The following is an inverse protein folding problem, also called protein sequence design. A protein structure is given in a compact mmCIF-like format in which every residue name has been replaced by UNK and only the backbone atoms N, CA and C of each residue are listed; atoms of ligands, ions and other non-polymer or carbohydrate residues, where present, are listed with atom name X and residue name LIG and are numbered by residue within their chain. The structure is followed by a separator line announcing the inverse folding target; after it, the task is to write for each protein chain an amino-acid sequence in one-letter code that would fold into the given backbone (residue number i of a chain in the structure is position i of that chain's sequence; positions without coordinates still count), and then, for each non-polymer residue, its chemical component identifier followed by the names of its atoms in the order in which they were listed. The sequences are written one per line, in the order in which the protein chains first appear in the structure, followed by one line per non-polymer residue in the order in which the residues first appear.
data_IF_108367845004
#
_entry.id   IF_108367845004
#
_cell.length_a   1.000
_cell.length_b   1.000
_cell.length_c   1.000
_cell.angle_alpha   90.00
_cell.angle_beta   90.00
_cell.angle_gamma   90.00
#
_symmetry.space_group_name_H-M   'P 1'
#
loop_
_entity.id
_entity.type
_entity.pdbx_description
1 polymer ?
#
# COMPACT_ATOMS: atom_id res chain seq x y z
N UNK A 1 -18.81 -36.71 49.63
CA UNK A 1 -20.25 -36.11 49.93
C UNK A 1 -20.63 -35.50 48.95
N UNK A 2 -22.02 -36.43 47.94
CA UNK A 2 -23.24 -36.44 48.12
C UNK A 2 -23.60 -35.00 48.33
N UNK A 3 -24.83 -35.26 46.88
CA UNK A 3 -25.87 -36.02 46.41
C UNK A 3 -26.57 -35.91 45.29
N UNK A 4 -27.01 -36.51 43.92
CA UNK A 4 -27.46 -36.54 43.29
C UNK A 4 -29.30 -35.92 43.15
N UNK A 5 -30.19 -35.09 42.33
CA UNK A 5 -31.45 -35.71 42.41
C UNK A 5 -32.22 -35.72 41.20
N UNK A 6 -32.37 -36.45 40.33
CA UNK A 6 -33.31 -36.52 38.78
C UNK A 6 -34.90 -36.18 39.33
N UNK A 7 -35.75 -36.16 38.44
CA UNK A 7 -36.84 -36.62 38.22
C UNK A 7 -37.25 -35.53 36.56
N UNK A 8 -37.87 -36.23 36.07
CA UNK A 8 -38.49 -36.99 34.97
C UNK A 8 -40.37 -36.91 35.01
N UNK A 9 -40.16 -36.92 33.60
CA UNK A 9 -41.79 -37.75 33.04
C UNK A 9 -42.92 -36.73 33.15
N UNK A 10 -43.82 -36.32 32.30
CA UNK A 10 -44.43 -37.15 31.14
C UNK A 10 -44.96 -36.30 30.61
N UNK A 11 -45.30 -36.98 29.27
CA UNK A 11 -46.31 -37.01 28.01
C UNK A 11 -47.83 -36.64 28.28
N UNK A 12 -47.85 -35.70 26.95
CA UNK A 12 -49.62 -36.08 26.86
C UNK A 12 -49.72 -35.36 25.12
N UNK A 13 -50.26 -36.81 24.03
CA UNK A 13 -50.29 -36.51 23.22
C UNK A 13 -52.16 -36.15 22.97
N UNK A 14 -52.69 -35.25 22.20
CA UNK A 14 -53.93 -35.50 21.42
C UNK A 14 -54.06 -35.32 20.10
N UNK A 15 -54.85 -36.27 19.56
CA UNK A 15 -55.03 -36.29 17.86
C UNK A 15 -56.19 -35.58 17.59
N UNK A 16 -56.14 -35.29 15.62
CA UNK A 16 -57.19 -35.39 15.09
C UNK A 16 -58.01 -33.97 15.17
N UNK A 17 -58.65 -33.18 13.96
CA UNK A 17 -59.07 -34.21 12.99
C UNK A 17 -59.10 -33.40 11.73
N UNK A 18 -58.89 -34.09 10.04
CA UNK A 18 -58.99 -33.14 9.04
C UNK A 18 -60.23 -32.25 8.89
N UNK A 19 -60.00 -31.36 7.88
CA UNK A 19 -61.09 -31.48 6.68
C UNK A 19 -60.94 -29.65 6.51
N UNK A 20 -61.01 -29.57 4.80
CA UNK A 20 -61.79 -28.08 4.13
C UNK A 20 -60.56 -27.64 2.89
N UNK A 21 -60.34 -28.58 2.01
CA UNK A 21 -60.20 -27.82 0.32
C UNK A 21 -61.16 -26.34 0.28
N UNK A 22 -60.42 -25.44 0.00
CA UNK A 22 -60.77 -24.24 -0.40
C UNK A 22 -59.52 -23.68 -1.53
N UNK A 23 -60.06 -24.21 -3.10
CA UNK A 23 -58.51 -22.80 -3.80
C UNK A 23 -58.96 -21.44 -3.51
N UNK A 24 -57.35 -20.79 -3.49
CA UNK A 24 -57.04 -19.45 -3.68
C UNK A 24 -56.11 -19.51 -5.04
N UNK A 25 -55.98 -19.90 -6.24
CA UNK A 25 -54.72 -19.54 -7.00
C UNK A 25 -55.42 -17.62 -7.44
N UNK A 26 -54.34 -16.96 -7.17
CA UNK A 26 -54.32 -15.58 -7.56
C UNK A 26 -53.37 -14.82 -7.03
N UNK A 27 -52.51 -14.37 -7.75
CA UNK A 27 -51.46 -12.77 -7.96
C UNK A 27 -50.96 -12.80 -6.80
N UNK A 28 -49.53 -13.97 -7.10
CA UNK A 28 -48.12 -13.82 -6.72
C UNK A 28 -47.85 -13.01 -7.60
N UNK A 29 -48.11 -11.61 -7.45
CA UNK A 29 -47.41 -10.66 -8.21
C UNK A 29 -45.58 -10.95 -8.37
N UNK A 30 -44.57 -10.90 -9.60
CA UNK A 30 -44.01 -11.08 -10.15
C UNK A 30 -43.10 -9.56 -8.92
N UNK A 31 -42.37 -9.74 -7.84
CA UNK A 31 -42.25 -8.64 -7.15
C UNK A 31 -40.21 -9.08 -7.92
N UNK A 32 -40.33 -7.92 -9.22
CA UNK A 32 -38.82 -7.94 -9.56
C UNK A 32 -37.75 -8.56 -9.32
N UNK A 33 -36.62 -10.15 -9.02
CA UNK A 33 -35.93 -10.08 -8.83
C UNK A 33 -34.69 -8.95 -8.95
N UNK A 34 -34.59 -7.90 -8.43
CA UNK A 34 -33.39 -7.19 -8.49
C UNK A 34 -32.27 -7.90 -9.14
N UNK A 35 -31.80 -7.98 -10.72
CA UNK A 35 -30.35 -8.52 -10.96
C UNK A 35 -29.59 -7.98 -10.31
N UNK A 36 -29.13 -8.72 -9.18
CA UNK A 36 -27.78 -8.00 -8.74
C UNK A 36 -26.75 -8.53 -9.29
N UNK A 37 -25.97 -7.78 -9.94
CA UNK A 37 -25.15 -7.76 -10.89
C UNK A 37 -23.81 -9.12 -9.43
N UNK A 38 -23.25 -9.90 -10.95
CA UNK A 38 -22.71 -10.77 -10.21
C UNK A 38 -20.89 -9.93 -9.87
N UNK A 39 -20.32 -10.95 -8.65
CA UNK A 39 -18.77 -10.21 -8.40
C UNK A 39 -18.12 -9.40 -9.57
N UNK A 40 -18.26 -10.77 -10.43
CA UNK A 40 -17.41 -10.98 -11.90
C UNK A 40 -17.90 -9.69 -12.76
N UNK A 41 -19.00 -9.04 -13.12
CA UNK A 41 -19.75 -7.70 -13.66
C UNK A 41 -19.03 -6.81 -12.82
N UNK A 42 -19.49 -6.77 -11.46
CA UNK A 42 -19.06 -5.51 -10.39
C UNK A 42 -17.69 -5.49 -10.66
N UNK A 43 -16.43 -6.49 -10.49
CA UNK A 43 -15.41 -6.28 -10.61
C UNK A 43 -14.39 -5.60 -12.35
N UNK A 44 -15.35 -6.03 -12.93
CA UNK A 44 -15.24 -5.81 -14.24
C UNK A 44 -15.97 -4.29 -14.60
N UNK A 45 -16.59 -3.79 -13.68
CA UNK A 45 -16.72 -2.24 -13.84
C UNK A 45 -16.28 -1.53 -13.26
N UNK A 46 -16.14 -1.83 -12.13
CA UNK A 46 -15.29 -1.18 -10.97
C UNK A 46 -14.08 -0.82 -11.13
N UNK A 47 -13.13 -2.29 -11.54
CA UNK A 47 -11.56 -2.20 -11.68
C UNK A 47 -11.50 -1.99 -13.01
N UNK A 48 -11.82 -2.45 -14.16
CA UNK A 48 -11.47 -2.00 -15.28
C UNK A 48 -11.55 -0.99 -15.73
N UNK A 49 -11.78 0.28 -15.18
CA UNK A 49 -11.84 1.44 -15.91
C UNK A 49 -10.45 1.85 -15.73
N UNK A 50 -10.31 2.26 -16.77
CA UNK A 50 -8.86 3.50 -16.42
C UNK A 50 -8.70 4.65 -15.73
N UNK A 51 -7.74 4.61 -14.86
CA UNK A 51 -7.10 5.99 -14.14
C UNK A 51 -6.13 6.33 -14.41
N UNK A 52 -6.66 8.20 -14.47
CA UNK A 52 -5.72 8.70 -15.43
C UNK A 52 -5.33 10.01 -14.62
N UNK A 53 -3.64 10.39 -14.08
CA UNK A 53 -3.95 12.04 -13.50
C UNK A 53 -2.16 11.96 -14.19
N UNK A 54 -2.48 13.74 -13.75
CA UNK A 54 -1.16 14.49 -14.97
C UNK A 54 -1.04 13.54 -16.25
N UNK A 55 0.11 13.19 -16.84
CA UNK A 55 0.12 12.30 -17.64
C UNK A 55 0.00 11.23 -17.53
N UNK A 56 0.06 9.94 -16.59
CA UNK A 56 0.18 8.93 -15.85
C UNK A 56 -1.60 8.27 -16.39
N UNK A 57 -1.75 7.29 -17.16
CA UNK A 57 -2.47 6.55 -17.42
C UNK A 57 -2.28 5.14 -17.42
N UNK A 58 -2.77 4.89 -16.34
CA UNK A 58 -3.31 2.99 -15.76
C UNK A 58 -4.60 2.61 -16.81
N UNK A 59 -4.38 1.97 -17.40
CA UNK A 59 -5.63 0.78 -17.94
C UNK A 59 -6.66 0.53 -17.45
N UNK A 60 -6.05 -0.07 -16.23
CA UNK A 60 -7.58 -0.09 -14.86
C UNK A 60 -7.11 0.23 -13.75
N UNK A 61 -7.80 -0.01 -12.91
CA UNK A 61 -7.28 0.29 -11.37
C UNK A 61 -6.97 -0.34 -10.38
N UNK A 62 -6.21 -1.35 -10.90
CA UNK A 62 -5.59 -2.51 -10.06
C UNK A 62 -3.98 -2.24 -10.13
N UNK A 63 -3.73 -2.11 -9.13
CA UNK A 63 -1.67 -1.52 -8.69
C UNK A 63 -1.15 -2.91 -7.93
N UNK A 64 0.06 -2.97 -8.59
CA UNK A 64 0.59 -3.49 -7.66
C UNK A 64 1.77 -2.94 -6.25
N UNK A 65 1.24 -3.12 -5.42
CA UNK A 65 2.07 -2.46 -4.15
C UNK A 65 3.02 -3.18 -4.45
N UNK A 66 3.94 -1.99 -3.87
CA UNK A 66 5.44 -2.03 -3.53
C UNK A 66 5.77 -3.03 -2.20
N UNK A 67 7.18 -4.11 -2.69
CA UNK A 67 7.30 -5.26 -1.94
C UNK A 67 8.82 -5.55 -2.10
N UNK A 68 9.33 -5.54 -1.11
CA UNK A 68 11.01 -5.30 -1.22
C UNK A 68 11.39 -6.85 -1.49
N UNK A 69 11.88 -7.49 -2.67
CA UNK A 69 12.32 -8.66 -2.89
C UNK A 69 13.94 -9.06 -2.67
N UNK A 70 14.53 -8.21 -2.79
CA UNK A 70 15.95 -8.21 -2.35
C UNK A 70 16.29 -9.59 -3.54
N UNK A 71 15.87 -9.17 -4.68
CA UNK A 71 16.97 -9.96 -6.68
C UNK A 71 17.41 -8.78 -6.71
N UNK A 72 18.22 -7.64 -6.38
CA UNK A 72 19.04 -6.90 -7.08
C UNK A 72 20.65 -6.91 -6.55
N UNK A 73 21.51 -8.10 -6.79
CA UNK A 73 22.92 -7.64 -5.82
C UNK A 73 23.55 -6.26 -6.61
N UNK A 74 24.42 -6.01 -5.65
CA UNK A 74 24.63 -4.75 -5.81
C UNK A 74 23.99 -3.59 -5.88
N UNK A 75 22.60 -3.94 -5.90
CA UNK A 75 21.71 -2.32 -5.58
C UNK A 75 21.44 -2.53 -7.40
N UNK A 76 21.87 -3.63 -8.31
CA UNK A 76 21.25 -3.49 -9.67
C UNK A 76 20.24 -3.94 -9.79
N UNK A 77 19.21 -4.13 -10.40
CA UNK A 77 17.86 -4.49 -11.02
C UNK A 77 18.33 -5.26 -12.28
N UNK A 78 18.38 -6.82 -12.38
CA UNK A 78 18.44 -7.58 -13.37
C UNK A 78 17.84 -7.66 -14.50
N UNK A 79 17.31 -8.72 -15.22
CA UNK A 79 16.67 -9.19 -16.24
C UNK A 79 15.34 -9.70 -15.47
N UNK A 80 15.86 -10.62 -14.33
CA UNK A 80 14.79 -11.54 -13.87
C UNK A 80 13.84 -10.48 -12.40
N UNK A 81 14.25 -9.29 -12.52
CA UNK A 81 13.39 -7.96 -11.76
C UNK A 81 12.64 -8.04 -13.22
N UNK A 82 12.96 -7.39 -14.06
CA UNK A 82 12.17 -7.00 -15.47
C UNK A 82 10.81 -8.04 -15.68
N UNK A 83 11.63 -9.16 -15.65
CA UNK A 83 10.55 -10.11 -16.35
C UNK A 83 9.63 -10.46 -14.90
N UNK A 84 9.86 -10.26 -13.86
CA UNK A 84 9.10 -10.01 -12.65
C UNK A 84 7.89 -8.99 -12.80
N UNK A 85 8.50 -8.00 -12.77
CA UNK A 85 7.34 -6.83 -13.03
C UNK A 85 6.68 -7.13 -14.86
N UNK A 86 7.42 -7.60 -15.85
CA UNK A 86 6.63 -7.42 -16.79
C UNK A 86 5.32 -8.80 -16.70
N UNK A 87 5.57 -9.57 -16.10
CA UNK A 87 4.77 -11.10 -15.74
C UNK A 87 2.99 -10.40 -15.51
N UNK A 88 3.34 -9.56 -14.75
CA UNK A 88 2.41 -9.20 -14.38
C UNK A 88 1.57 -7.85 -14.71
N UNK A 89 2.22 -6.65 -15.42
CA UNK A 89 1.63 -5.93 -16.50
C UNK A 89 1.15 -7.04 -17.44
N UNK A 90 1.70 -7.64 -18.10
CA UNK A 90 1.25 -9.02 -19.44
C UNK A 90 -0.37 -8.99 -18.75
N UNK A 91 -0.51 -9.71 -17.57
CA UNK A 91 -1.59 -10.07 -16.86
C UNK A 91 -2.76 -9.34 -16.11
N UNK A 92 -2.71 -7.92 -16.91
CA UNK A 92 -3.77 -6.62 -16.67
C UNK A 92 -3.30 -6.30 -15.28
N UNK A 93 -1.86 -6.21 -14.69
CA UNK A 93 -1.75 -5.15 -13.47
C UNK A 93 -1.70 -3.61 -14.89
N UNK A 94 -2.59 -2.84 -14.05
CA UNK A 94 -2.43 -1.20 -14.59
C UNK A 94 -1.23 -0.15 -14.37
N UNK A 95 -1.03 -0.46 -13.05
CA UNK A 95 0.04 0.06 -12.64
C UNK A 95 1.00 -0.50 -11.52
N UNK A 96 2.57 -0.87 -11.99
CA UNK A 96 3.32 -1.28 -11.26
C UNK A 96 3.77 -0.17 -10.53
N UNK A 97 4.47 -0.56 -9.20
CA UNK A 97 4.64 0.23 -8.44
C UNK A 97 5.63 -0.72 -7.49
N UNK A 98 7.05 -0.29 -7.76
CA UNK A 98 8.36 -1.40 -7.79
C UNK A 98 8.51 -1.33 -6.08
N UNK A 99 9.01 -2.30 -5.95
CA UNK A 99 9.67 -2.43 -4.52
C UNK A 99 10.57 -1.17 -4.07
N UNK A 100 10.82 -0.73 -2.79
CA UNK A 100 11.22 0.31 -1.76
C UNK A 100 13.04 0.32 -2.77
N UNK A 101 13.02 1.23 -2.84
CA UNK A 101 14.43 1.43 -4.25
C UNK A 101 15.47 2.85 -3.56
N UNK A 102 16.52 2.23 -3.35
CA UNK A 102 17.33 3.32 -2.13
C UNK A 102 17.59 5.04 -2.93
N UNK A 103 17.37 5.81 -2.38
CA UNK A 103 17.79 7.53 -2.71
C UNK A 103 19.08 7.53 -2.87
N UNK A 104 19.79 7.80 -3.20
CA UNK A 104 21.88 8.91 -2.91
C UNK A 104 22.34 9.34 -1.83
N UNK A 105 21.75 8.14 -0.81
CA UNK A 105 22.49 8.74 0.22
C UNK A 105 23.08 7.50 1.36
N UNK A 106 24.49 7.67 1.76
CA UNK A 106 25.24 6.99 2.64
C UNK A 106 24.15 6.01 3.32
N UNK A 107 23.19 6.46 4.38
CA UNK A 107 22.66 5.80 5.36
C UNK A 107 20.78 5.26 4.84
N UNK A 108 20.82 5.36 3.73
CA UNK A 108 19.24 5.07 3.17
C UNK A 108 19.14 3.76 2.83
N UNK A 109 20.05 2.87 2.86
CA UNK A 109 19.84 1.43 2.79
C UNK A 109 20.26 0.15 4.14
N UNK A 110 20.07 -0.95 4.33
CA UNK A 110 20.09 -1.82 5.00
C UNK A 110 20.33 -3.17 4.35
N UNK A 111 20.72 -3.38 2.96
CA UNK A 111 20.92 -4.84 2.19
C UNK A 111 21.17 -3.73 1.25
N UNK A 112 22.34 -4.68 0.58
CA UNK A 112 23.19 -4.56 -0.78
C UNK A 112 22.19 -5.58 -1.74
N UNK A 113 21.04 -6.24 -1.31
CA UNK A 113 20.49 -6.67 -2.44
C UNK A 113 19.11 -5.87 -2.55
N UNK A 114 18.84 -5.15 -1.96
CA UNK A 114 17.89 -3.86 -2.29
C UNK A 114 18.02 -2.77 -3.38
N UNK A 115 17.27 -2.98 -4.41
CA UNK A 115 18.30 -1.79 -5.54
C UNK A 115 17.83 -0.58 -5.31
N UNK A 116 19.19 0.10 -5.88
CA UNK A 116 19.04 2.11 -5.33
C UNK A 116 18.52 2.44 -7.03
N UNK A 117 18.36 3.70 -6.50
CA UNK A 117 17.90 4.43 -8.25
C UNK A 117 18.78 5.80 -7.87
N UNK A 118 20.33 5.17 -7.92
CA UNK A 118 21.04 6.06 -8.73
C UNK A 118 22.34 5.16 -8.92
N UNK A 119 23.83 5.79 -9.07
CA UNK A 119 24.11 5.20 -9.90
C UNK A 119 23.85 4.60 -11.42
N UNK A 120 24.98 4.35 -12.38
CA UNK A 120 24.77 4.19 -13.78
C UNK A 120 24.02 3.13 -14.00
N UNK A 121 24.92 1.95 -13.24
CA UNK A 121 24.50 0.71 -13.55
C UNK A 121 23.06 0.24 -12.71
N UNK A 122 22.49 0.70 -12.36
CA UNK A 122 21.32 0.79 -11.34
C UNK A 122 20.38 1.23 -12.30
N UNK A 123 20.62 2.56 -12.69
CA UNK A 123 20.31 3.98 -13.52
C UNK A 123 19.39 2.51 -14.72
N UNK A 124 20.44 2.14 -15.47
CA UNK A 124 20.41 1.29 -16.68
C UNK A 124 19.54 -0.16 -16.62
N UNK A 125 19.53 -0.70 -15.22
CA UNK A 125 18.70 -1.63 -15.16
C UNK A 125 17.41 -1.28 -15.29
N UNK A 126 17.38 0.09 -13.73
CA UNK A 126 16.02 0.26 -14.12
C UNK A 126 15.29 0.49 -15.32
N UNK A 127 15.69 1.56 -15.85
CA UNK A 127 15.47 1.71 -17.46
C UNK A 127 15.07 0.42 -18.24
N UNK A 128 15.94 -0.62 -18.03
CA UNK A 128 15.21 -1.66 -18.92
C UNK A 128 14.16 -2.27 -18.49
N UNK A 129 13.78 -2.31 -17.06
CA UNK A 129 12.67 -2.68 -16.12
C UNK A 129 11.54 -1.81 -16.81
N UNK A 130 11.93 -0.58 -16.93
CA UNK A 130 10.31 0.50 -17.38
C UNK A 130 10.35 -0.08 -18.75
N UNK A 131 11.07 -0.13 -19.42
CA UNK A 131 10.87 -0.08 -21.31
C UNK A 131 9.99 -1.90 -21.05
N UNK A 132 10.36 -2.73 -20.39
CA UNK A 132 9.92 -4.10 -20.07
C UNK A 132 8.37 -4.08 -20.21
N UNK A 133 7.69 -3.19 -18.93
CA UNK A 133 6.78 -3.13 -18.39
C UNK A 133 6.00 -2.16 -19.37
N UNK A 134 6.27 -1.28 -20.47
CA UNK A 134 5.44 -0.53 -21.40
C UNK A 134 5.57 -1.23 -22.49
N UNK A 135 6.44 -2.06 -22.85
CA UNK A 135 6.16 -3.41 -23.77
C UNK A 135 4.84 -4.13 -23.32
N UNK A 136 4.87 -4.56 -22.16
CA UNK A 136 3.52 -5.31 -21.69
C UNK A 136 1.98 -4.64 -21.70
N UNK A 137 2.42 -3.15 -21.71
CA UNK A 137 1.14 -2.37 -21.71
C UNK A 137 0.95 -2.22 -20.41
N UNK A 138 1.67 -1.83 -18.98
CA UNK A 138 2.02 -1.35 -18.11
C UNK A 138 2.20 0.20 -17.31
N UNK A 139 2.19 0.81 -16.92
CA UNK A 139 2.39 1.67 -16.57
C UNK A 139 3.04 1.25 -15.26
N UNK A 140 4.69 2.18 -15.03
CA UNK A 140 5.05 1.74 -13.45
C UNK A 140 5.76 3.14 -13.26
N UNK A 141 6.24 3.14 -11.69
CA UNK A 141 6.90 4.28 -10.91
C UNK A 141 7.12 3.25 -9.91
N UNK A 142 8.98 4.16 -9.63
CA UNK A 142 9.37 3.80 -8.62
C UNK A 142 9.26 4.04 -7.36
N UNK A 143 9.11 3.11 -6.34
CA UNK A 143 9.21 3.49 -4.42
C UNK A 143 10.53 4.02 -4.60
N UNK A 144 10.60 5.83 -4.06
CA UNK A 144 11.80 5.54 -3.24
C UNK A 144 11.54 5.99 -2.29
N UNK A 145 12.89 5.38 -1.33
CA UNK A 145 13.09 4.99 0.14
C UNK A 145 14.58 5.20 0.88
N UNK A 146 14.14 5.81 1.96
CA UNK A 146 15.58 5.63 3.01
C UNK A 146 15.03 5.09 4.05
N UNK A 147 15.34 3.84 4.69
CA UNK A 147 15.00 3.48 5.79
C UNK A 147 14.90 4.13 6.88
N UNK A 148 15.92 5.38 6.90
CA UNK A 148 16.48 6.05 8.72
C UNK A 148 17.10 5.35 9.11
N UNK A 149 16.36 5.60 10.61
CA UNK A 149 16.89 4.89 12.03
C UNK A 149 16.34 3.44 12.08
N UNK A 150 15.70 2.72 11.38
CA UNK A 150 15.46 1.24 11.35
C UNK A 150 16.84 0.54 10.44
N UNK A 151 17.88 1.19 9.95
CA UNK A 151 19.41 0.99 9.11
C UNK A 151 19.69 0.03 10.09
N UNK A 152 20.23 -1.35 9.65
CA UNK A 152 20.80 -1.86 10.71
C UNK A 152 22.25 -1.78 10.52
N UNK A 153 22.85 -1.81 11.90
CA UNK A 153 24.60 -1.18 11.69
C UNK A 153 25.55 -2.22 11.21
N UNK A 154 26.62 -1.71 10.29
CA UNK A 154 27.30 -3.01 9.73
C UNK A 154 27.04 -3.47 8.72
N UNK A 155 25.46 -3.17 7.99
CA UNK A 155 24.80 -3.80 6.87
C UNK A 155 24.77 -2.97 5.87
N UNK A 156 24.43 -3.35 4.54
CA UNK A 156 23.77 -2.44 3.16
C UNK A 156 25.44 -2.42 2.61
N UNK A 157 24.96 -1.52 1.54
CA UNK A 157 25.56 -0.86 0.67
C UNK A 157 27.10 -0.26 1.07
N UNK A 158 26.40 0.61 2.41
CA UNK A 158 27.78 1.42 3.28
C UNK A 158 27.63 0.84 4.49
N UNK A 159 28.63 -0.07 4.77
CA UNK A 159 28.27 -0.68 6.13
C UNK A 159 28.91 0.13 7.34
N UNK A 160 29.54 0.89 7.23
CA UNK A 160 30.36 2.15 8.61
C UNK A 160 29.37 3.25 8.71
N UNK A 161 28.35 3.55 7.76
CA UNK A 161 27.53 4.35 7.71
C UNK A 161 26.49 4.22 8.65
N UNK A 162 26.47 5.79 9.78
CA UNK A 162 25.46 5.20 11.09
C UNK A 162 23.99 5.42 10.57
N UNK A 163 23.05 4.76 11.44
CA UNK A 163 21.28 5.08 10.98
C UNK A 163 21.32 5.92 11.49
N UNK A 164 20.61 7.35 10.79
CA UNK A 164 20.31 8.59 11.09
C UNK A 164 18.98 8.65 10.87
N UNK A 165 18.20 9.67 11.98
CA UNK A 165 16.48 9.60 11.95
C UNK A 165 16.21 11.49 12.59
N UNK A 166 15.14 11.34 12.86
CA UNK A 166 14.74 12.83 13.58
C UNK A 166 15.67 13.18 14.53
N UNK A 167 15.91 12.18 15.80
CA UNK A 167 16.60 12.35 16.59
C UNK A 167 16.95 11.84 17.20
N UNK A 168 17.70 10.52 16.89
CA UNK A 168 18.87 9.41 16.87
C UNK A 168 18.18 8.62 18.19
N UNK A 169 16.87 7.94 17.80
CA UNK A 169 16.24 6.87 18.43
C UNK A 169 15.46 6.41 17.87
N UNK A 170 15.64 5.03 18.44
CA UNK A 170 14.83 3.70 18.09
C UNK A 170 13.06 3.87 17.23
N UNK A 171 12.02 3.47 16.95
CA UNK A 171 11.26 3.14 17.11
C UNK A 171 10.48 2.75 18.48
N UNK A 172 11.08 2.20 18.70
CA UNK A 172 11.02 1.85 20.93
C UNK A 172 11.27 2.91 21.67
N UNK A 173 11.72 3.71 21.27
CA UNK A 173 12.58 5.07 21.93
C UNK A 173 13.57 5.00 22.41
N UNK A 174 14.44 3.91 22.05
CA UNK A 174 15.94 3.73 22.48
C UNK A 174 16.75 4.42 21.98
N UNK A 175 18.22 4.91 22.53
CA UNK A 175 18.98 5.13 21.50
C UNK A 175 19.49 4.82 20.58
N UNK A 176 19.94 5.00 19.42
CA UNK A 176 20.08 4.54 18.13
C UNK A 176 20.18 5.28 17.43
N UNK A 177 21.75 4.92 16.74
CA UNK A 177 22.43 5.78 15.80
C UNK A 177 22.31 7.53 16.11
N UNK A 178 22.44 8.63 15.15
CA UNK A 178 22.37 9.94 15.27
C UNK A 178 21.24 10.63 14.81
N UNK A 179 20.96 12.08 15.52
CA UNK A 179 19.84 13.10 14.78
C UNK A 179 20.46 13.21 14.25
N UNK A 180 19.78 13.42 12.53
CA UNK A 180 19.99 14.79 11.13
C UNK A 180 20.40 15.78 12.34
N UNK A 181 21.37 16.18 11.26
CA UNK A 181 21.93 17.49 11.28
C UNK A 181 21.26 18.02 9.94
N UNK A 182 21.10 19.93 9.81
CA UNK A 182 20.68 20.33 9.04
C UNK A 182 21.47 19.92 7.50
N UNK A 183 22.43 19.40 7.22
CA UNK A 183 23.18 19.32 6.25
C UNK A 183 22.55 17.80 5.37
N UNK A 184 22.22 16.84 6.68
CA UNK A 184 21.94 15.40 6.86
C UNK A 184 20.14 15.80 5.59
N UNK A 185 19.55 16.84 6.22
CA UNK A 185 18.31 16.73 5.72
C UNK A 185 18.54 17.61 4.15
N UNK A 186 19.15 18.52 3.95
CA UNK A 186 19.41 19.05 2.76
C UNK A 186 20.19 18.06 1.43
N UNK A 187 20.58 17.29 2.28
CA UNK A 187 21.46 16.17 1.55
C UNK A 187 20.34 14.97 1.02
N UNK A 188 19.28 14.54 1.98
CA UNK A 188 18.27 13.81 1.96
C UNK A 188 17.43 14.61 0.64
N UNK A 189 16.80 15.73 0.77
CA UNK A 189 16.07 15.87 0.46
C UNK A 189 15.99 16.34 -1.46
N UNK A 190 18.15 16.76 -1.65
CA UNK A 190 18.37 16.77 -2.73
C UNK A 190 18.13 14.83 -3.20
N UNK A 191 18.57 14.29 -2.86
CA UNK A 191 19.02 12.64 -2.80
C UNK A 191 17.02 12.24 -3.85
N UNK A 192 16.28 12.72 -2.94
CA UNK A 192 15.22 11.87 -3.77
C UNK A 192 14.46 12.89 -4.68
N UNK A 193 15.03 14.49 -4.56
CA UNK A 193 14.88 15.47 -6.11
C UNK A 193 15.38 14.67 -7.18
N UNK A 194 16.50 14.15 -6.89
CA UNK A 194 17.58 13.70 -7.88
C UNK A 194 16.83 12.42 -8.39
N UNK A 195 16.81 11.98 -7.59
CA UNK A 195 15.87 9.83 -7.64
C UNK A 195 14.46 10.54 -8.87
N UNK A 196 13.82 11.65 -8.46
CA UNK A 196 12.42 11.78 -8.91
C UNK A 196 12.78 12.35 -10.36
N UNK A 197 13.62 13.14 -10.42
CA UNK A 197 14.15 13.47 -12.05
C UNK A 197 14.92 12.45 -13.10
N UNK A 198 15.67 11.30 -12.39
CA UNK A 198 16.33 10.52 -12.73
C UNK A 198 14.86 9.31 -13.49
N UNK A 199 13.82 9.43 -12.12
CA UNK A 199 12.64 8.46 -12.98
C UNK A 199 12.00 9.25 -14.01
N UNK A 200 11.70 10.34 -14.14
CA UNK A 200 11.13 11.11 -15.26
C UNK A 200 12.08 10.82 -16.32
N UNK A 201 13.69 11.17 -16.47
CA UNK A 201 14.61 10.51 -17.25
C UNK A 201 14.41 9.72 -18.16
N UNK A 202 14.05 8.79 -17.40
CA UNK A 202 14.04 6.76 -17.63
C UNK A 202 13.00 6.76 -18.19
N UNK A 203 11.76 7.46 -18.28
CA UNK A 203 10.57 7.20 -18.82
C UNK A 203 9.54 6.77 -18.21
N UNK A 204 10.06 6.50 -16.79
CA UNK A 204 9.06 6.12 -15.56
C UNK A 204 7.26 6.94 -15.90
N UNK A 205 6.00 6.43 -15.35
CA UNK A 205 5.21 7.14 -15.73
C UNK A 205 5.01 8.33 -13.91
N UNK A 206 5.33 7.87 -13.20
CA UNK A 206 5.86 8.74 -11.95
C UNK A 206 6.70 8.21 -11.16
N UNK A 207 6.25 8.75 -9.86
CA UNK A 207 7.60 8.11 -8.87
C UNK A 207 6.42 8.03 -7.23
N UNK A 208 6.39 7.22 -6.63
CA UNK A 208 6.18 7.43 -5.23
C UNK A 208 7.15 7.75 -3.89
N UNK A 209 7.09 8.15 -3.35
CA UNK A 209 7.77 8.64 -2.28
C UNK A 209 7.28 7.92 -0.85
N UNK A 210 7.94 6.90 -0.36
CA UNK A 210 7.89 6.46 1.20
C UNK A 210 7.76 6.76 2.23
N UNK A 211 6.81 7.50 2.59
CA UNK A 211 6.35 8.55 3.75
C UNK A 211 5.64 7.20 4.91
N UNK A 212 5.65 6.15 4.89
CA UNK A 212 5.33 5.45 5.66
C UNK A 212 5.90 4.40 6.42
N UNK A 213 5.87 3.49 7.62
CA UNK A 213 5.57 2.36 7.86
C UNK A 213 6.91 2.24 8.63
N UNK A 214 7.69 3.51 9.23
CA UNK A 214 8.31 4.19 10.67
C UNK A 214 9.84 4.24 9.85
N UNK A 215 9.70 4.08 8.24
CA UNK A 215 11.43 4.36 7.98
C UNK A 215 11.20 6.23 7.79
N UNK A 216 12.39 6.69 7.36
CA UNK A 216 12.75 8.08 7.44
C UNK A 216 11.61 8.97 7.19
N UNK A 217 10.94 9.05 6.39
CA UNK A 217 10.07 10.55 6.23
C UNK A 217 8.80 10.26 7.24
N UNK A 218 8.74 8.86 7.20
CA UNK A 218 7.19 8.65 8.51
C UNK A 218 8.04 9.01 10.13
N UNK A 219 9.31 8.63 9.86
CA UNK A 219 10.29 9.06 11.39
C UNK A 219 9.79 10.38 11.71
N UNK A 220 9.97 11.66 10.93
CA UNK A 220 9.68 12.67 11.33
C UNK A 220 8.27 13.01 11.58
N UNK A 221 7.19 12.41 10.80
CA UNK A 221 6.04 12.95 10.95
C UNK A 221 5.09 12.25 12.67
N UNK A 222 5.68 11.40 13.36
CA UNK A 222 5.85 10.85 14.34
C UNK A 222 5.99 11.26 15.04
N UNK A 223 5.58 11.74 16.39
CA UNK A 223 6.00 12.02 17.54
C UNK A 223 6.89 11.07 17.98
N UNK A 224 6.35 9.52 18.37
CA UNK A 224 7.15 8.80 19.02
C UNK A 224 8.68 8.87 18.49
N UNK A 225 8.97 9.17 17.36
CA UNK A 225 10.59 9.17 16.85
C UNK A 225 10.87 10.65 16.82
N UNK A 226 9.94 11.54 16.34
CA UNK A 226 10.62 13.05 16.25
C UNK A 226 10.44 13.64 17.38
N UNK A 227 11.64 13.90 18.12
CA UNK A 227 11.58 14.57 19.66
C UNK A 227 12.49 16.12 18.99
N UNK A 228 12.69 16.22 17.71
CA UNK A 228 13.62 17.38 17.43
C UNK A 228 12.55 18.90 18.18
N UNK A 229 13.00 19.98 18.74
CA UNK A 229 12.88 21.28 18.92
C UNK A 229 13.11 22.29 18.06
N UNK A 230 13.49 21.80 16.53
CA UNK A 230 13.67 22.71 15.66
C UNK A 230 12.62 23.18 14.89
N UNK A 231 13.08 23.58 14.02
CA UNK A 231 11.84 24.02 12.83
C UNK A 231 10.87 22.26 12.53
N UNK A 232 11.82 21.51 12.63
CA UNK A 232 11.24 20.19 11.80
C UNK A 232 10.53 18.93 13.07
N UNK A 233 10.24 19.31 14.34
CA UNK A 233 10.21 18.91 15.19
C UNK A 233 8.66 19.84 15.90
N UNK A 234 8.33 19.43 17.10
CA UNK A 234 6.96 19.79 17.37
C UNK A 234 5.73 19.21 17.58
N UNK A 235 4.62 20.80 17.09
CA UNK A 235 3.50 20.05 16.90
C UNK A 235 3.27 19.21 15.05
N UNK A 236 2.43 18.53 14.66
CA UNK A 236 1.99 17.94 13.53
C UNK A 236 1.77 18.25 12.37
N UNK A 237 1.63 19.71 12.08
CA UNK A 237 2.44 20.70 11.00
C UNK A 237 3.54 21.24 10.91
N UNK A 238 4.05 20.98 12.06
CA UNK A 238 6.08 21.57 11.97
C UNK A 238 6.76 19.88 11.59
N UNK A 239 5.96 18.91 12.44
CA UNK A 239 6.58 17.49 11.93
C UNK A 239 6.57 17.37 10.58
N UNK A 240 5.29 18.17 9.50
CA UNK A 240 5.05 17.65 8.08
C UNK A 240 6.22 18.14 7.31
N UNK A 241 7.02 19.49 8.08
CA UNK A 241 7.47 20.14 7.37
C UNK A 241 8.69 19.39 6.52
N UNK A 242 9.25 18.48 7.06
CA UNK A 242 11.18 17.51 5.89
C UNK A 242 10.07 16.99 5.10
N UNK A 243 8.80 16.22 4.78
CA UNK A 243 8.21 15.67 3.86
C UNK A 243 7.62 16.14 2.86
N UNK A 244 7.37 17.67 3.67
CA UNK A 244 6.37 18.65 2.41
C UNK A 244 8.04 18.98 1.73
N UNK A 245 8.78 19.52 1.94
CA UNK A 245 10.35 19.93 1.62
C UNK A 245 10.78 19.16 0.56
N UNK A 246 10.51 17.78 0.86
CA UNK A 246 10.82 16.42 0.11
C UNK A 246 10.13 16.54 -0.91
N UNK A 247 8.69 16.76 -1.20
CA UNK A 247 7.49 16.65 -2.02
C UNK A 247 7.71 18.00 -3.06
N UNK A 248 8.28 19.01 -2.34
CA UNK A 248 8.20 20.41 -3.44
C UNK A 248 9.69 20.03 -4.10
N UNK A 249 10.47 19.96 -3.15
CA UNK A 249 11.79 19.79 -4.16
C UNK A 249 11.50 18.42 -5.17
N UNK A 250 11.20 17.75 -5.31
CA UNK A 250 10.65 16.43 -6.21
C UNK A 250 9.97 17.49 -7.11
N UNK A 251 8.89 17.75 -6.71
CA UNK A 251 7.85 18.48 -7.47
C UNK A 251 8.68 19.57 -8.69
N UNK A 252 9.83 20.17 -8.44
CA UNK A 252 10.50 21.23 -8.92
C UNK A 252 11.73 20.66 -9.68
N UNK A 253 11.95 19.42 -9.28
CA UNK A 253 12.91 18.64 -10.12
C UNK A 253 12.22 18.15 -11.46
N UNK A 254 11.01 17.85 -11.38
CA UNK A 254 10.30 17.13 -12.75
C UNK A 254 9.11 17.69 -13.46
N UNK A 255 8.67 17.65 -14.80
CA UNK A 255 7.79 18.00 -15.14
C UNK A 255 6.04 18.40 -14.63
N UNK A 256 5.20 19.18 -15.34
CA UNK A 256 4.11 18.94 -15.10
C UNK A 256 2.93 17.57 -15.07
N UNK A 257 3.88 17.20 -15.96
CA UNK A 257 3.29 16.41 -16.34
C UNK A 257 3.85 14.52 -15.80
N UNK A 258 4.42 14.96 -14.63
CA UNK A 258 5.05 13.65 -14.29
C UNK A 258 4.53 13.53 -12.52
N UNK A 259 3.45 12.50 -12.16
CA UNK A 259 2.78 13.14 -11.10
C UNK A 259 3.58 12.72 -9.86
N UNK A 260 3.37 12.71 -8.66
CA UNK A 260 3.74 12.89 -7.66
C UNK A 260 3.21 11.69 -6.63
N UNK A 261 3.48 10.63 -6.07
CA UNK A 261 2.78 9.95 -5.14
C UNK A 261 3.36 9.37 -4.03
N UNK A 262 2.52 9.79 -2.96
CA UNK A 262 2.75 10.04 -1.45
C UNK A 262 2.67 8.49 -0.57
N UNK A 263 3.33 7.69 -0.29
CA UNK A 263 2.57 6.85 0.37
C UNK A 263 2.82 6.90 2.15
N UNK A 264 1.29 6.32 2.58
CA UNK A 264 1.60 6.91 4.30
C UNK A 264 1.22 5.80 4.85
N UNK A 265 1.27 5.83 6.18
CA UNK A 265 0.54 5.05 7.18
C UNK A 265 0.48 5.03 8.45
N UNK A 266 -1.15 5.00 9.10
CA UNK A 266 -0.62 5.36 10.31
C UNK A 266 0.15 4.03 11.01
N UNK A 267 -0.25 3.22 11.27
CA UNK A 267 0.86 1.89 11.61
C UNK A 267 2.52 1.95 11.42
N UNK A 268 3.18 1.56 12.25
CA UNK A 268 4.90 1.35 12.24
C UNK A 268 5.20 -0.01 12.65
N UNK A 269 5.75 -0.36 11.56
CA UNK A 269 6.75 -1.70 11.48
C UNK A 269 6.52 -2.55 13.03
N UNK A 270 7.67 -1.78 13.50
CA UNK A 270 7.64 -2.33 15.12
C UNK A 270 6.38 -1.71 16.13
N UNK A 271 5.45 -0.72 15.54
CA UNK A 271 4.57 -0.14 16.49
C UNK A 271 3.11 0.27 15.93
N UNK A 272 2.59 -1.10 16.12
CA UNK A 272 1.68 -1.57 15.28
C UNK A 272 0.48 -0.49 15.83
N UNK A 273 0.16 -0.21 16.81
CA UNK A 273 -0.74 0.75 17.44
C UNK A 273 -0.64 2.47 17.40
N UNK A 274 0.85 2.14 16.89
CA UNK A 274 0.78 3.69 16.39
C UNK A 274 -0.04 4.23 15.07
N UNK A 275 -0.16 5.66 15.57
CA UNK A 275 -0.59 6.79 14.64
C UNK A 275 -0.53 7.99 14.76
N UNK A 276 -0.45 8.27 13.53
CA UNK A 276 0.12 9.77 13.08
C UNK A 276 -1.27 11.12 13.24
N UNK A 277 -2.35 10.25 12.74
CA UNK A 277 -3.79 11.14 13.42
C UNK A 277 -4.21 10.53 14.23
N UNK A 278 -5.01 11.26 15.16
CA UNK A 278 -6.51 10.51 16.43
C UNK A 278 -7.61 10.56 15.77
N UNK A 279 -7.47 12.18 14.62
CA UNK A 279 -8.95 12.97 14.21
C UNK A 279 -8.60 12.87 12.82
N UNK A 280 -9.74 13.06 12.81
CA UNK A 280 -9.90 13.84 10.77
C UNK A 280 -9.60 15.01 10.39
N UNK A 281 -9.57 15.59 11.93
CA UNK A 281 -8.94 17.49 12.13
C UNK A 281 -7.00 17.06 11.62
N UNK A 282 -6.47 16.24 12.50
CA UNK A 282 -5.11 15.76 12.71
C UNK A 282 -4.77 15.67 11.76
N UNK A 283 -5.37 14.47 10.79
CA UNK A 283 -5.17 14.11 9.31
C UNK A 283 -5.21 14.95 8.54
N UNK A 284 -5.82 15.98 8.45
CA UNK A 284 -6.01 17.43 7.81
C UNK A 284 -4.90 18.03 7.72
N UNK A 285 -4.84 17.91 9.12
CA UNK A 285 -3.21 18.90 9.76
C UNK A 285 -1.99 18.06 8.61
N UNK A 286 -2.10 17.00 8.45
CA UNK A 286 -0.89 16.15 7.93
C UNK A 286 -1.10 16.51 6.65
N UNK A 287 -1.95 16.20 5.43
CA UNK A 287 -2.56 15.82 4.40
C UNK A 287 -2.18 17.07 3.77
N UNK A 288 -2.72 18.49 4.42
CA UNK A 288 -2.63 19.53 3.45
C UNK A 288 -0.96 19.98 3.10
N UNK A 289 -0.42 20.48 4.09
CA UNK A 289 1.48 20.75 3.88
C UNK A 289 1.70 19.97 2.15
N UNK A 290 1.53 18.70 2.42
CA UNK A 290 1.88 17.98 1.42
C UNK A 290 0.95 17.86 -0.32
N UNK A 291 -0.26 17.84 0.00
CA UNK A 291 -0.78 18.13 -1.43
C UNK A 291 -0.42 19.41 -1.69
N UNK A 292 -0.39 20.69 -1.01
CA UNK A 292 0.34 22.21 -1.19
C UNK A 292 1.55 21.98 -1.73
N UNK A 293 2.49 21.35 -1.37
CA UNK A 293 4.04 20.97 -1.86
C UNK A 293 3.61 19.82 -2.88
N UNK A 294 2.54 19.62 -3.36
CA UNK A 294 2.90 19.01 -4.91
C UNK A 294 2.97 17.15 -5.03
N UNK A 295 1.71 16.82 -3.80
CA UNK A 295 1.08 15.83 -4.29
C UNK A 295 0.10 15.34 -4.68
N UNK A 296 0.28 14.23 -6.01
CA UNK A 296 -0.85 13.97 -6.92
C UNK A 296 -1.73 13.48 -6.43
N UNK A 297 -1.17 12.11 -6.05
CA UNK A 297 -2.27 11.10 -5.48
C UNK A 297 -1.61 10.61 -4.06
N UNK A 298 -2.37 10.16 -3.25
CA UNK A 298 -1.96 9.27 -2.04
C UNK A 298 -2.52 7.96 -2.13
N UNK A 299 -1.40 7.00 -1.25
CA UNK A 299 -1.39 5.29 -1.09
C UNK A 299 -1.52 5.56 0.01
N UNK A 300 -2.30 5.03 0.41
CA UNK A 300 -2.99 5.29 1.93
C UNK A 300 -2.96 3.44 2.63
N UNK A 301 -1.71 3.17 3.31
CA UNK A 301 -1.42 1.84 3.31
C UNK A 301 -1.94 1.31 4.89
N UNK A 302 -2.84 0.25 4.71
CA UNK A 302 -3.57 0.08 5.69
C UNK A 302 -3.11 -1.65 6.04
N UNK A 303 -3.50 -2.25 7.43
CA UNK A 303 -2.95 -3.62 7.50
C UNK A 303 -4.10 -4.25 6.98
N UNK A 304 -5.91 -3.78 7.03
CA UNK A 304 -6.76 -4.29 6.65
C UNK A 304 -7.86 -3.02 5.59
N UNK A 305 -7.97 -3.11 4.61
CA UNK A 305 -8.44 -2.23 3.84
C UNK A 305 -10.04 -2.04 4.13
N UNK A 306 -10.86 -2.91 4.81
CA UNK A 306 -12.17 -2.81 5.14
C UNK A 306 -12.62 -2.47 6.73
N UNK A 307 -11.16 -2.27 7.35
CA UNK A 307 -11.28 -1.52 8.90
C UNK A 307 -11.95 0.36 8.49
N UNK A 308 -12.75 0.81 9.26
CA UNK A 308 -12.86 2.12 9.84
C UNK A 308 -11.36 2.63 10.30
N UNK A 309 -11.19 3.85 9.85
CA UNK A 309 -9.63 4.05 10.26
C UNK A 309 -10.24 5.16 12.04
N UNK A 310 -11.71 6.24 11.68
CA UNK A 310 -12.00 6.80 12.80
C UNK A 310 -13.26 6.64 13.16
N UNK A 311 -13.53 6.60 14.85
CA UNK A 311 -15.22 6.28 15.36
C UNK A 311 -15.99 7.01 14.70
N UNK A 312 -17.41 6.34 15.01
CA UNK A 312 -18.38 7.26 13.92
C UNK A 312 -18.62 7.45 12.14
N UNK A 313 -17.05 6.70 11.82
CA UNK A 313 -17.36 6.42 10.39
C UNK A 313 -17.00 5.07 10.03
N UNK A 314 -17.69 4.56 9.15
CA UNK A 314 -17.06 3.26 8.38
C UNK A 314 -16.14 3.50 6.71
N UNK A 315 -15.26 4.69 6.46
CA UNK A 315 -14.73 4.92 5.98
C UNK A 315 -13.20 4.17 6.56
N UNK A 316 -12.41 3.53 5.67
CA UNK A 316 -10.93 3.52 5.85
C UNK A 316 -9.99 4.83 5.77
N UNK A 317 -8.95 4.36 5.71
CA UNK A 317 -7.78 5.70 5.83
C UNK A 317 -7.71 5.84 4.64
N UNK A 318 -8.48 5.38 3.69
CA UNK A 318 -7.87 5.87 2.26
C UNK A 318 -9.04 6.92 1.58
N UNK A 319 -10.52 6.27 2.17
CA UNK A 319 -11.60 7.18 1.96
C UNK A 319 -11.23 8.34 2.59
N UNK A 320 -10.82 8.26 4.26
CA UNK A 320 -10.56 9.61 4.82
C UNK A 320 -9.77 10.79 3.97
N UNK A 321 -9.00 10.30 3.57
CA UNK A 321 -7.40 10.65 2.43
C UNK A 321 -7.89 11.53 1.91
N UNK A 322 -8.96 10.35 0.75
CA UNK A 322 -9.58 11.37 -0.05
C UNK A 322 -10.54 12.27 0.18
N UNK A 323 -11.74 12.38 0.91
CA UNK A 323 -12.34 13.05 1.39
C UNK A 323 -11.89 14.55 2.19
N UNK A 324 -10.84 14.29 2.34
CA UNK A 324 -9.80 15.32 3.22
C UNK A 324 -9.25 16.49 1.80
N UNK A 325 -8.34 15.40 1.53
CA UNK A 325 -7.30 16.37 0.21
C UNK A 325 -7.93 16.31 -0.99
N UNK A 326 -8.78 16.12 -1.13
CA UNK A 326 -9.84 16.14 -2.40
C UNK A 326 -8.58 15.51 -3.41
N UNK A 327 -8.03 14.79 -3.50
CA UNK A 327 -6.62 14.18 -4.44
C UNK A 327 -7.05 12.47 -4.38
N UNK A 328 -6.45 11.89 -5.93
CA UNK A 328 -6.78 10.42 -5.75
C UNK A 328 -6.39 9.70 -5.13
N UNK A 329 -7.03 8.67 -4.71
CA UNK A 329 -6.23 7.67 -3.19
C UNK A 329 -6.07 6.46 -3.71
N UNK A 330 -5.21 5.91 -3.25
CA UNK A 330 -5.18 4.25 -3.41
C UNK A 330 -5.35 3.56 -2.17
N UNK A 331 -5.86 2.35 -2.03
CA UNK A 331 -5.91 1.72 -1.09
C UNK A 331 -5.34 0.28 -1.36
N UNK A 332 -4.65 -0.03 0.22
CA UNK A 332 -3.75 -1.07 0.34
C UNK A 332 -4.18 -1.98 1.51
N UNK A 333 -4.00 -3.15 1.49
CA UNK A 333 -4.16 -4.34 3.01
C UNK A 333 -5.06 -5.50 3.29
N UNK A 334 -4.27 -6.39 3.15
CA UNK A 334 -5.14 -7.41 2.31
C UNK A 334 -6.01 -7.72 1.25
N UNK A 335 -5.63 -7.43 0.45
CA UNK A 335 -6.39 -7.47 -0.56
C UNK A 335 -6.07 -8.93 -1.33
N UNK A 336 -7.87 -9.76 -1.46
CA UNK A 336 -7.70 -10.72 -1.82
C UNK A 336 -7.38 -12.17 -0.80
N UNK A 337 -6.85 -11.79 0.18
CA UNK A 337 -6.44 -12.66 1.16
C UNK A 337 -6.52 -12.38 2.19
N UNK A 338 -7.17 -13.79 3.49
CA UNK A 338 -7.47 -13.31 5.20
C UNK A 338 -6.35 -13.90 5.57
N UNK A 339 -4.90 -13.36 5.53
CA UNK A 339 -4.06 -13.17 6.27
C UNK A 339 -3.63 -12.09 6.14
N UNK A 340 -2.82 -11.32 7.13
CA UNK A 340 -1.97 -9.91 7.68
C UNK A 340 -0.78 -9.83 7.12
N UNK A 341 -0.18 -9.17 6.85
CA UNK A 341 1.02 -8.70 6.62
C UNK A 341 2.21 -9.76 7.48
N UNK A 342 2.13 -9.44 8.38
CA UNK A 342 3.35 -10.15 9.45
C UNK A 342 3.00 -11.61 9.81
N UNK A 343 2.11 -12.43 9.23
CA UNK A 343 1.53 -13.51 9.26
C UNK A 343 2.45 -14.13 8.50
N UNK A 344 2.92 -13.96 7.11
CA UNK A 344 3.72 -14.63 6.23
C UNK A 344 4.90 -14.00 6.50
N UNK A 345 5.75 -13.23 7.30
CA UNK A 345 7.04 -13.21 7.98
C UNK A 345 7.53 -14.20 9.34
N UNK A 346 6.40 -15.08 9.75
CA UNK A 346 6.44 -15.99 10.68
C UNK A 346 6.16 -17.26 9.74
N UNK A 347 6.02 -17.21 8.56
CA UNK A 347 6.14 -18.35 7.86
C UNK A 347 4.47 -18.81 7.13
N UNK A 348 3.33 -18.07 7.78
CA UNK A 348 2.53 -18.36 7.66
C UNK A 348 1.71 -17.96 6.17
N UNK A 349 0.83 -19.47 5.44
CA UNK A 349 0.33 -19.26 4.49
C UNK A 349 -1.05 -18.17 4.52
N UNK A 350 -1.37 -17.85 3.68
CA UNK A 350 -3.18 -17.03 3.20
C UNK A 350 -3.92 -17.36 2.19
N UNK A 351 -5.21 -18.15 2.65
CA UNK A 351 -6.53 -18.37 1.24
C UNK A 351 -6.80 -17.30 0.89
N UNK A 352 -7.07 -17.30 -0.23
CA UNK A 352 -7.71 -16.70 -0.94
C UNK A 352 -9.09 -16.33 -0.58
N UNK A 353 -9.41 -15.03 -0.73
CA UNK A 353 -10.73 -14.08 -0.31
C UNK A 353 -11.50 -13.68 -1.15
N UNK A 354 -12.97 -13.33 -1.04
CA UNK A 354 -14.00 -12.50 -2.01
C UNK A 354 -13.31 -11.09 -1.97
N UNK A 355 -13.52 -9.68 -3.13
CA UNK A 355 -13.17 -8.84 -2.77
C UNK A 355 -14.59 -7.92 -3.06
N UNK A 356 -15.58 -8.49 -2.36
CA UNK A 356 -17.18 -7.45 -2.29
C UNK A 356 -17.42 -7.14 -1.63
N UNK A 357 -16.46 -6.91 -0.55
CA UNK A 357 -16.39 -5.68 0.74
C UNK A 357 -15.09 -4.26 -0.03
N UNK A 358 -14.37 -5.10 -1.00
CA UNK A 358 -13.26 -3.73 -1.91
C UNK A 358 -14.42 -2.98 -3.06
N UNK A 359 -14.85 -4.24 -3.64
CA UNK A 359 -16.13 -3.60 -4.72
C UNK A 359 -17.18 -2.57 -4.29
N UNK A 360 -17.89 -2.73 -2.95
CA UNK A 360 -18.81 -1.93 -2.36
C UNK A 360 -17.80 -0.78 -1.86
N UNK A 361 -16.80 -0.64 -1.54
CA UNK A 361 -16.08 0.79 -1.14
C UNK A 361 -15.63 1.56 -2.56
N UNK A 362 -15.28 0.78 -3.57
CA UNK A 362 -15.37 1.47 -4.72
C UNK A 362 -16.11 2.11 -5.45
N UNK A 363 -17.27 1.52 -5.88
CA UNK A 363 -18.97 2.03 -6.52
C UNK A 363 -19.01 2.95 -4.99
N UNK A 364 -19.08 3.43 -4.06
CA UNK A 364 -19.12 4.68 -2.95
C UNK A 364 -18.36 5.44 -3.44
N UNK A 365 -17.17 5.48 -3.62
CA UNK A 365 -15.99 6.19 -4.87
C UNK A 365 -14.89 6.96 -3.17
N UNK A 366 -15.30 5.81 -2.55
CA UNK A 366 -14.25 6.14 -1.33
C UNK A 366 -12.58 6.19 -1.31
N UNK A 367 -12.09 5.25 -2.77
CA UNK A 367 -11.16 5.38 -3.43
C UNK A 367 -10.77 5.16 -4.53
N UNK A 368 -9.70 6.14 -5.23
CA UNK A 368 -9.69 5.68 -6.97
C UNK A 368 -9.34 4.38 -8.08
N UNK A 369 -8.50 3.71 -6.66
CA UNK A 369 -7.05 2.60 -6.79
C UNK A 369 -6.90 1.64 -5.68
N UNK A 370 -6.86 0.21 -6.30
CA UNK A 370 -6.07 -0.84 -5.15
C UNK A 370 -5.26 -1.32 -5.65
N UNK A 371 -4.34 -1.20 -4.74
CA UNK A 371 -2.84 -1.49 -4.66
C UNK A 371 -2.96 -3.14 -3.90
N UNK A 372 -2.54 -4.27 -5.13
CA UNK A 372 -2.56 -5.76 -4.45
C UNK A 372 -1.26 -6.10 -4.34
N UNK A 373 -0.72 -6.48 -2.76
CA UNK A 373 0.52 -7.11 -2.45
C UNK A 373 1.00 -8.58 -2.96
N UNK A 374 1.08 -9.21 -1.54
CA UNK A 374 1.36 -10.60 -1.75
C UNK A 374 0.16 -11.74 -2.59
N UNK A 375 -0.88 -11.46 -2.98
CA UNK A 375 -2.00 -12.06 -3.94
C UNK A 375 -1.19 -12.09 -5.18
N UNK A 376 -0.45 -10.83 -5.64
CA UNK A 376 0.08 -11.02 -6.91
C UNK A 376 2.28 -11.15 -6.96
N UNK A 377 2.37 -11.73 -5.70
CA UNK A 377 3.40 -12.89 -5.44
C UNK A 377 2.96 -13.60 -5.46
N UNK A 378 1.81 -14.21 -4.94
CA UNK A 378 1.26 -16.01 -6.16
C UNK A 378 0.79 -16.15 -6.83
N UNK A 379 0.05 -15.15 -7.27
CA UNK A 379 -0.48 -15.16 -8.84
C UNK A 379 -0.24 -14.01 -9.52
N UNK A 380 0.89 -13.85 -10.34
CA UNK A 380 0.98 -13.28 -11.25
C UNK A 380 -0.29 -12.62 -12.64
N UNK A 381 -1.09 -13.80 -12.47
CA UNK A 381 -2.47 -13.57 -13.09
C UNK A 381 -3.68 -12.63 -12.33
N UNK A 382 -3.33 -12.76 -10.97
CA UNK A 382 -4.54 -12.22 -10.34
C UNK A 382 -5.27 -11.38 -11.02
N UNK A 383 -5.07 -10.22 -11.46
CA UNK A 383 -5.42 -9.02 -11.88
C UNK A 383 -6.18 -9.54 -13.29
N UNK A 384 -6.08 -10.34 -14.14
CA UNK A 384 -6.43 -10.57 -14.97
C UNK A 384 -7.57 -11.78 -15.20
N UNK A 385 -7.33 -13.00 -13.83
CA UNK A 385 -8.19 -13.83 -13.06
C UNK A 385 -9.41 -12.91 -13.16
N UNK A 386 -9.51 -12.04 -11.86
CA UNK A 386 -10.11 -11.14 -11.27
C UNK A 386 -11.58 -10.22 -12.30
N UNK A 387 -10.66 -9.51 -12.90
CA UNK A 387 -11.29 -8.60 -14.43
C UNK A 387 -12.20 -9.59 -14.98
N UNK A 388 -11.59 -10.98 -14.60
CA UNK A 388 -12.91 -12.06 -15.98
C UNK A 388 -13.32 -12.67 -15.13
N UNK A 389 -13.87 -12.70 -13.91
CA UNK A 389 -14.64 -13.51 -12.88
C UNK A 389 -13.94 -15.03 -12.71
N UNK A 390 -12.60 -15.16 -12.79
CA UNK A 390 -12.47 -16.21 -12.32
C UNK A 390 -11.22 -16.64 -11.45
N UNK A 391 -11.96 -16.12 -10.13
CA UNK A 391 -11.35 -16.27 -8.64
C UNK A 391 -11.60 -17.41 -8.09
N UNK A 392 -12.21 -18.53 -8.70
CA UNK A 392 -11.46 -19.82 -8.44
C UNK A 392 -9.86 -20.36 -8.44
N UNK A 393 -10.04 -19.82 -9.94
CA UNK A 393 -8.01 -20.57 -9.90
C UNK A 393 -7.34 -19.23 -9.80
N UNK A 394 -7.26 -18.49 -8.38
CA UNK A 394 -6.35 -17.93 -7.96
C UNK A 394 -5.51 -18.78 -7.28
N UNK A 395 -4.37 -18.54 -7.48
CA UNK A 395 -3.09 -19.05 -6.51
C UNK A 395 -3.18 -18.22 -5.11
N UNK A 396 -3.47 -19.47 -4.08
CA UNK A 396 -3.31 -18.99 -2.47
C UNK A 396 -1.54 -18.85 -2.63
N UNK A 397 -1.61 -18.10 -1.35
CA UNK A 397 -0.03 -17.12 -1.02
C UNK A 397 0.36 -18.07 -0.23
N UNK A 398 1.84 -18.80 -0.14
CA UNK A 398 2.14 -19.94 0.56
C UNK A 398 3.46 -18.76 0.96
N UNK A 399 4.01 -19.13 1.96
CA UNK A 399 5.06 -17.92 2.71
C UNK A 399 6.88 -18.22 1.86
N UNK A 400 6.82 -19.47 1.29
CA UNK A 400 8.15 -19.83 0.25
C UNK A 400 7.83 -19.12 -1.45
N UNK A 401 6.77 -18.34 -1.93
CA UNK A 401 7.07 -17.90 -2.41
C UNK A 401 7.33 -16.29 -2.61
N UNK A 402 7.94 -15.99 -1.08
CA UNK A 402 8.86 -14.82 -0.85
C UNK A 402 9.95 -15.17 -1.05
N UNK A 403 10.50 -16.44 -1.72
CA UNK A 403 12.21 -16.81 -1.88
C UNK A 403 12.63 -16.62 -3.09
N UNK A 404 11.54 -16.48 -4.10
CA UNK A 404 11.45 -16.71 -5.42
C UNK A 404 10.67 -15.08 -6.05
N UNK A 405 11.54 -14.77 -7.46
CA UNK A 405 11.30 -13.73 -8.39
C UNK A 405 9.92 -14.47 -9.29
N UNK A 406 9.33 -15.05 -8.85
CA UNK A 406 8.07 -16.14 -9.48
C UNK A 406 7.21 -14.66 -10.37
#
# INVERSE_FOLDING_TARGET
MTDTTTADATTGATTADAAGTADAAGAAGAAGAADFASTADRAASALSRPFSVRGLTARNRIAMAPMTRQFSPDGVPGQDVADYYTRRAAADVGLIITEGTYVDHESAGTSDRVPRFHGEAALAGWGHVADSVHRAGGAIIPQLWHVGITRTEGAGPVPDAEPVGPSGISLSGEPKGRAMTQKDLDDVIAAFADAAAAAERLGFDGAELHGAHGYLIDQFLWSGSNRRTDAYGGDLVARTRFAAEIVAACRAAVSDAFPLFFRMSQWKADAYEAKLAESPQELDALLTPLAEAGVDVFHASTRRYWLPEFEGSDLNLAGWVKKISGRPTLTVGSVGLDGDFFSAFQGNDSSVTGIEQLLDRMERDEFDMVAVGRALIADPEWAAKTLRGRTEDITPFAAEMLKTLH
#
